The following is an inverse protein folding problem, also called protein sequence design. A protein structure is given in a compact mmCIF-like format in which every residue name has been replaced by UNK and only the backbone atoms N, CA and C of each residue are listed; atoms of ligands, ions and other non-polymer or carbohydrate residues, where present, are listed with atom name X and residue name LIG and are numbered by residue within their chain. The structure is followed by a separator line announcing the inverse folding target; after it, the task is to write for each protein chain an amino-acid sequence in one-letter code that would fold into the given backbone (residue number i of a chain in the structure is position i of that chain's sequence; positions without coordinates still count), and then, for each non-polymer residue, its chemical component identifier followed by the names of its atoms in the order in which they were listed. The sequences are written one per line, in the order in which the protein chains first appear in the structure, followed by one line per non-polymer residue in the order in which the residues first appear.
data_IF_170048583698
#
_entry.id   IF_170048583698
#
_cell.length_a   1.000
_cell.length_b   1.000
_cell.length_c   1.000
_cell.angle_alpha   90.00
_cell.angle_beta   90.00
_cell.angle_gamma   90.00
#
_symmetry.space_group_name_H-M   'P 1'
#
loop_
_entity.id
_entity.type
_entity.pdbx_description
1 polymer ?
#
# COMPACT_ATOMS: atom_id res chain seq x y z
N UNK A 1 -58.89 -48.24 -50.12
CA UNK A 1 -57.83 -48.05 -51.28
C UNK A 1 -57.62 -46.58 -50.93
N UNK A 2 -56.68 -46.22 -49.58
CA UNK A 2 -56.32 -44.84 -49.74
C UNK A 2 -55.19 -44.61 -49.53
N UNK A 3 -53.72 -44.59 -49.59
CA UNK A 3 -52.12 -44.20 -49.52
C UNK A 3 -52.00 -43.02 -48.05
N UNK A 4 -51.77 -43.35 -47.29
CA UNK A 4 -51.09 -42.15 -46.59
C UNK A 4 -49.47 -42.04 -46.86
N UNK A 5 -48.44 -40.84 -46.87
CA UNK A 5 -47.46 -40.59 -47.54
C UNK A 5 -46.72 -40.62 -46.13
N UNK A 6 -45.39 -41.38 -46.09
CA UNK A 6 -44.62 -41.47 -44.89
C UNK A 6 -43.83 -39.85 -44.65
N UNK A 7 -44.18 -39.41 -43.45
CA UNK A 7 -43.17 -38.50 -43.49
C UNK A 7 -42.06 -38.59 -42.51
N UNK A 8 -41.57 -38.04 -43.50
CA UNK A 8 -39.38 -38.27 -42.66
C UNK A 8 -39.07 -36.64 -42.31
N UNK A 9 -39.18 -37.57 -41.03
CA UNK A 9 -38.55 -36.75 -39.80
C UNK A 9 -37.09 -36.44 -40.25
N UNK A 10 -36.73 -34.99 -40.81
CA UNK A 10 -35.01 -34.45 -40.66
C UNK A 10 -34.70 -34.33 -38.50
N UNK A 11 -33.92 -34.65 -38.66
CA UNK A 11 -32.94 -34.20 -37.30
C UNK A 11 -32.05 -33.21 -37.59
N UNK A 12 -32.32 -32.22 -37.30
CA UNK A 12 -31.32 -30.84 -37.43
C UNK A 12 -30.57 -31.29 -36.14
N UNK A 13 -29.27 -31.71 -36.30
CA UNK A 13 -28.18 -31.73 -35.12
C UNK A 13 -27.85 -29.63 -34.68
N UNK A 14 -28.37 -29.67 -34.30
CA UNK A 14 -27.75 -28.47 -33.29
C UNK A 14 -26.39 -28.06 -33.02
N UNK A 15 -25.29 -27.91 -33.92
CA UNK A 15 -23.80 -27.89 -33.01
C UNK A 15 -23.63 -26.79 -31.72
N UNK A 16 -23.85 -26.88 -30.50
CA UNK A 16 -23.47 -25.69 -29.67
C UNK A 16 -22.36 -25.68 -29.53
N UNK A 17 -21.82 -24.66 -30.43
CA UNK A 17 -20.47 -24.27 -30.16
C UNK A 17 -20.62 -23.39 -28.55
N UNK A 18 -19.64 -24.76 -27.95
CA UNK A 18 -19.13 -23.94 -26.54
C UNK A 18 -17.91 -23.06 -26.63
N UNK A 19 -18.37 -22.29 -26.65
CA UNK A 19 -16.85 -20.64 -26.21
C UNK A 19 -16.29 -20.96 -24.83
N UNK A 20 -15.62 -21.36 -25.20
CA UNK A 20 -14.53 -21.25 -24.34
C UNK A 20 -14.03 -20.33 -22.98
N UNK A 21 -14.83 -19.08 -23.13
CA UNK A 21 -14.21 -18.09 -22.04
C UNK A 21 -12.96 -18.13 -21.26
N UNK A 22 -11.65 -18.12 -22.10
CA UNK A 22 -11.03 -18.20 -21.34
C UNK A 22 -10.53 -16.53 -20.38
N UNK A 23 -10.86 -16.90 -19.21
CA UNK A 23 -10.51 -16.30 -18.08
C UNK A 23 -9.21 -16.11 -18.01
N UNK A 24 -8.20 -15.16 -18.56
CA UNK A 24 -6.87 -14.75 -18.19
C UNK A 24 -7.34 -13.92 -16.85
N UNK A 25 -6.94 -14.68 -16.14
CA UNK A 25 -6.79 -14.12 -14.60
C UNK A 25 -5.05 -14.56 -13.83
N UNK A 26 -4.48 -13.58 -15.39
CA UNK A 26 -3.06 -13.12 -14.22
C UNK A 26 -3.15 -11.62 -13.96
N UNK A 27 -2.44 -10.92 -13.37
CA UNK A 27 -2.14 -9.88 -13.37
C UNK A 27 -1.34 -9.43 -13.84
N UNK A 28 -2.07 -7.84 -14.33
CA UNK A 28 -1.13 -7.62 -15.33
C UNK A 28 0.17 -7.33 -15.98
N UNK A 29 1.40 -7.24 -16.48
CA UNK A 29 2.22 -7.35 -16.40
C UNK A 29 2.64 -6.27 -15.79
N UNK A 30 4.37 -6.28 -14.49
CA UNK A 30 4.59 -5.06 -14.42
C UNK A 30 5.24 -4.15 -15.51
N UNK A 31 5.13 -3.13 -15.30
CA UNK A 31 4.70 -1.73 -16.01
C UNK A 31 6.60 -1.27 -16.23
N UNK A 32 7.69 -2.48 -15.35
CA UNK A 32 8.91 -1.57 -15.61
C UNK A 32 9.31 -3.22 -14.81
N UNK A 33 10.54 -3.36 -15.47
CA UNK A 33 11.15 -5.19 -16.34
C UNK A 33 12.31 -4.79 -15.53
N UNK A 34 12.53 -3.75 -14.90
CA UNK A 34 13.92 -3.37 -14.40
C UNK A 34 14.41 -4.79 -13.19
N UNK A 35 14.90 -5.12 -12.22
CA UNK A 35 15.46 -5.65 -11.25
C UNK A 35 14.49 -4.90 -10.36
N UNK A 36 14.05 -5.95 -9.41
CA UNK A 36 13.75 -5.01 -8.13
C UNK A 36 14.26 -4.22 -7.44
N UNK A 37 15.10 -4.69 -6.87
CA UNK A 37 16.44 -3.83 -5.92
C UNK A 37 16.46 -2.30 -6.78
N UNK A 38 16.80 -2.41 -8.18
CA UNK A 38 16.81 -0.99 -9.18
C UNK A 38 15.90 -0.05 -8.91
N UNK A 39 14.60 -0.80 -9.07
CA UNK A 39 13.33 -0.20 -9.28
C UNK A 39 12.99 0.68 -7.69
N UNK A 40 13.28 0.14 -6.63
CA UNK A 40 13.46 0.26 -5.15
C UNK A 40 14.17 1.71 -4.95
N UNK A 41 16.10 1.59 -5.50
CA UNK A 41 16.91 1.98 -5.38
C UNK A 41 16.71 3.70 -6.17
N UNK A 42 15.94 3.64 -7.50
CA UNK A 42 15.52 4.87 -7.78
C UNK A 42 14.74 5.06 -7.23
N UNK A 43 13.95 5.00 -6.60
CA UNK A 43 12.73 5.00 -6.22
C UNK A 43 12.87 6.31 -5.33
N UNK A 44 13.95 5.75 -4.04
CA UNK A 44 14.67 6.24 -2.94
C UNK A 44 15.66 7.79 -3.61
N UNK A 45 16.17 7.31 -4.48
CA UNK A 45 17.03 8.57 -4.95
C UNK A 45 16.21 10.18 -5.42
N UNK A 46 14.84 9.45 -6.06
CA UNK A 46 13.84 10.39 -6.47
C UNK A 46 13.61 10.44 -5.66
N UNK A 47 12.84 10.57 -4.29
CA UNK A 47 12.45 11.23 -3.38
C UNK A 47 13.55 11.95 -2.33
N UNK A 48 14.60 11.41 -2.36
CA UNK A 48 15.57 12.16 -2.12
C UNK A 48 15.71 13.55 -2.90
N UNK A 49 15.50 13.46 -4.13
CA UNK A 49 15.96 14.68 -4.79
C UNK A 49 14.75 15.43 -4.67
N UNK A 50 13.32 15.01 -4.56
CA UNK A 50 12.42 15.63 -4.49
C UNK A 50 12.75 16.40 -3.27
N UNK A 51 12.64 15.89 -2.17
CA UNK A 51 13.35 16.77 -0.72
C UNK A 51 13.93 17.75 -0.54
N UNK A 52 15.27 17.30 -1.34
CA UNK A 52 15.84 18.73 -1.77
C UNK A 52 15.32 19.70 -2.77
N UNK A 53 14.36 19.81 -3.57
CA UNK A 53 14.05 20.60 -4.17
C UNK A 53 13.47 21.93 -3.53
N UNK A 54 14.02 23.10 -4.22
CA UNK A 54 14.30 24.04 -3.30
C UNK A 54 12.56 24.96 -3.35
N UNK A 55 11.56 24.78 -4.50
CA UNK A 55 10.31 25.15 -4.40
C UNK A 55 9.28 24.50 -4.68
N UNK A 56 9.89 22.82 -4.46
CA UNK A 56 8.79 21.86 -3.88
C UNK A 56 7.84 22.17 -2.95
N UNK A 57 6.20 22.29 -2.86
CA UNK A 57 5.69 22.58 -1.75
C UNK A 57 4.99 21.66 -0.75
N UNK A 58 5.13 20.36 -1.26
CA UNK A 58 5.32 19.39 -1.06
C UNK A 58 6.55 18.51 0.16
N UNK A 59 7.50 18.84 -0.11
CA UNK A 59 8.58 18.28 0.70
C UNK A 59 8.37 19.14 2.33
N UNK A 60 8.68 17.60 2.29
CA UNK A 60 8.55 17.59 4.56
C UNK A 60 9.76 18.29 5.39
N UNK A 61 11.11 18.32 4.45
CA UNK A 61 12.19 19.18 4.64
C UNK A 61 11.99 20.72 4.97
N UNK A 62 12.50 21.36 5.63
CA UNK A 62 11.88 23.29 5.64
C UNK A 62 12.68 23.53 4.91
N UNK A 63 12.91 24.72 4.27
CA UNK A 63 13.16 25.04 2.75
C UNK A 63 14.72 25.47 3.09
N UNK A 64 15.17 26.25 4.24
CA UNK A 64 16.04 26.25 4.24
C UNK A 64 16.82 25.23 4.87
N UNK A 65 16.97 24.45 5.15
CA UNK A 65 17.73 22.79 5.05
C UNK A 65 17.85 22.02 4.30
N UNK A 66 17.05 22.42 3.06
CA UNK A 66 16.74 21.44 1.72
C UNK A 66 18.16 20.97 1.23
N UNK A 67 18.81 22.37 0.78
CA UNK A 67 20.39 22.91 0.13
C UNK A 67 21.49 21.53 0.92
N UNK A 68 21.36 21.15 2.27
CA UNK A 68 21.61 20.35 3.07
C UNK A 68 21.23 19.01 3.58
N UNK A 69 19.70 18.58 2.78
CA UNK A 69 19.04 17.61 3.51
C UNK A 69 20.45 16.59 2.96
N UNK A 70 20.87 15.64 3.64
CA UNK A 70 21.55 14.26 3.29
C UNK A 70 21.31 13.36 2.85
N UNK A 71 19.49 13.40 2.62
CA UNK A 71 18.84 12.18 1.86
C UNK A 71 18.21 11.51 3.60
N UNK A 72 17.25 10.65 2.84
CA UNK A 72 16.41 9.76 3.84
C UNK A 72 17.66 8.26 3.91
N UNK A 73 17.37 7.81 4.89
CA UNK A 73 17.63 6.93 5.78
C UNK A 73 16.87 5.43 5.49
N UNK A 74 17.92 4.64 4.83
CA UNK A 74 16.73 3.06 4.66
C UNK A 74 17.52 1.82 5.57
N UNK A 75 17.06 0.83 5.64
CA UNK A 75 17.21 -0.32 5.82
C UNK A 75 17.61 -0.51 4.06
N UNK A 76 18.68 -1.89 4.47
CA UNK A 76 19.15 -2.87 3.24
C UNK A 76 17.95 -3.38 1.99
N UNK A 77 17.68 -3.19 1.41
CA UNK A 77 16.66 -3.67 0.31
C UNK A 77 16.47 -5.03 0.94
N UNK A 78 15.64 -5.64 1.06
CA UNK A 78 15.23 -7.36 1.62
C UNK A 78 13.56 -7.77 1.02
N UNK A 79 13.87 -8.52 0.08
CA UNK A 79 13.20 -9.08 -0.77
C UNK A 79 11.43 -9.72 -0.12
N UNK A 80 11.97 -10.21 0.97
CA UNK A 80 11.44 -11.25 2.02
C UNK A 80 10.27 -10.16 2.61
N UNK A 81 10.89 -8.79 3.00
CA UNK A 81 9.92 -7.91 3.11
C UNK A 81 8.37 -7.71 1.84
N UNK A 82 8.60 -7.93 1.06
CA UNK A 82 7.94 -7.78 0.13
C UNK A 82 6.85 -8.93 -0.45
N UNK A 83 5.53 -8.76 -0.10
CA UNK A 83 4.52 -10.29 0.35
C UNK A 83 2.90 -9.72 -0.10
N UNK A 84 2.45 -10.36 -0.66
CA UNK A 84 1.34 -10.20 -1.51
C UNK A 84 -0.09 -10.51 0.04
N UNK A 85 -0.74 -9.70 -0.33
CA UNK A 85 -1.68 -8.97 0.65
C UNK A 85 -2.87 -9.35 -0.17
N UNK A 86 -4.32 -10.17 1.03
CA UNK A 86 -5.43 -9.65 0.25
C UNK A 86 -6.52 -8.93 1.28
N UNK A 87 -7.13 -8.53 0.44
CA UNK A 87 -7.74 -7.34 0.71
C UNK A 87 -9.45 -8.24 1.35
N UNK A 88 -9.54 -8.30 3.01
CA UNK A 88 -10.93 -8.59 3.15
C UNK A 88 -11.84 -7.19 3.06
N UNK A 89 -12.14 -6.71 2.41
CA UNK A 89 -13.12 -5.57 2.19
C UNK A 89 -14.02 -5.50 3.59
N UNK A 90 -14.52 -4.75 4.14
CA UNK A 90 -16.12 -3.91 5.15
C UNK A 90 -17.07 -4.00 4.14
N UNK A 91 -18.32 -4.86 4.76
CA UNK A 91 -19.55 -4.66 4.60
C UNK A 91 -20.10 -3.21 4.42
N UNK A 92 -19.55 -2.71 5.18
CA UNK A 92 -20.03 -0.89 4.98
C UNK A 92 -18.77 -0.30 5.41
N UNK A 93 -18.13 0.84 4.94
CA UNK A 93 -16.65 1.60 5.54
C UNK A 93 -17.37 2.80 6.04
N UNK A 94 -17.84 2.31 7.62
CA UNK A 94 -17.47 3.45 8.58
C UNK A 94 -16.40 4.40 8.62
N UNK A 95 -16.76 5.97 8.56
CA UNK A 95 -15.44 6.78 9.05
C UNK A 95 -15.23 6.49 10.12
N UNK A 96 -13.63 6.63 10.51
CA UNK A 96 -12.63 6.16 11.13
C UNK A 96 -12.34 7.38 11.69
N UNK A 97 -12.50 8.03 13.03
CA UNK A 97 -11.03 8.90 13.41
C UNK A 97 -10.01 8.59 13.83
N UNK A 98 -8.98 9.17 12.89
CA UNK A 98 -7.54 8.74 13.60
C UNK A 98 -7.15 10.26 14.77
N UNK A 99 -6.36 9.77 15.75
CA UNK A 99 -5.79 10.71 16.72
C UNK A 99 -4.51 10.93 15.49
N UNK A 100 -4.10 12.43 15.97
CA UNK A 100 -3.24 13.23 15.23
C UNK A 100 -1.92 13.08 16.34
N UNK A 101 -0.52 13.28 15.88
CA UNK A 101 0.32 12.87 17.08
C UNK A 101 0.81 14.04 17.39
N UNK A 102 0.14 15.27 17.14
CA UNK A 102 0.54 16.36 18.34
C UNK A 102 -0.64 16.82 19.05
N UNK A 103 -0.69 18.49 19.75
CA UNK A 103 -1.47 18.71 20.55
C UNK A 103 -2.86 19.82 20.25
N UNK A 104 -2.75 20.11 18.90
CA UNK A 104 -3.69 20.94 18.46
C UNK A 104 -5.15 19.71 18.52
N UNK A 105 -5.29 18.47 19.24
CA UNK A 105 -6.79 17.64 19.00
C UNK A 105 -7.41 17.78 17.83
N UNK A 106 -6.79 18.09 16.59
CA UNK A 106 -7.25 17.98 15.25
C UNK A 106 -7.44 16.25 15.18
N UNK A 107 -8.57 16.14 14.45
CA UNK A 107 -8.71 14.64 14.03
C UNK A 107 -8.66 14.39 12.36
N UNK A 108 -8.02 13.76 11.70
CA UNK A 108 -8.07 13.30 10.77
C UNK A 108 -9.12 12.27 10.35
N UNK A 109 -9.76 12.76 9.59
CA UNK A 109 -11.06 11.57 8.93
C UNK A 109 -10.55 10.26 7.85
N UNK A 110 -10.51 9.31 8.27
CA UNK A 110 -10.36 8.56 6.96
C UNK A 110 -11.33 7.23 7.04
N UNK A 111 -11.48 6.78 6.05
CA UNK A 111 -12.80 5.38 5.82
C UNK A 111 -11.63 4.07 5.89
N UNK A 112 -12.07 3.26 6.75
CA UNK A 112 -11.72 2.20 6.92
C UNK A 112 -12.26 1.36 5.67
N UNK A 113 -11.48 0.92 4.93
CA UNK A 113 -12.02 -0.31 3.97
C UNK A 113 -11.87 -1.41 3.74
N UNK A 114 -10.90 -2.48 4.98
CA UNK A 114 -10.95 -3.53 4.94
C UNK A 114 -10.14 -3.49 5.93
N UNK A 115 -9.44 -4.93 5.58
CA UNK A 115 -8.35 -5.80 6.07
C UNK A 115 -7.36 -6.80 5.37
N UNK A 116 -6.14 -5.91 5.56
CA UNK A 116 -5.03 -6.71 4.46
C UNK A 116 -4.73 -8.11 5.79
N UNK A 117 -5.01 -9.04 5.05
CA UNK A 117 -4.24 -10.50 5.50
C UNK A 117 -3.21 -10.84 4.54
N UNK A 118 -1.90 -11.23 5.33
CA UNK A 118 -0.74 -11.45 4.89
C UNK A 118 -0.19 -12.09 5.40
N UNK A 119 0.71 -13.38 4.60
CA UNK A 119 1.96 -13.98 5.76
C UNK A 119 3.61 -13.32 5.82
N UNK A 120 3.94 -13.39 6.58
CA UNK A 120 5.42 -12.46 6.83
C UNK A 120 6.64 -13.74 7.34
N UNK A 121 7.62 -14.10 7.23
CA UNK A 121 8.02 -15.11 7.95
C UNK A 121 7.55 -16.44 8.48
N UNK A 122 6.24 -17.31 7.20
CA UNK A 122 5.59 -17.99 7.78
C UNK A 122 4.45 -17.77 8.99
N UNK A 123 4.39 -16.60 9.37
CA UNK A 123 3.37 -16.07 10.25
C UNK A 123 2.43 -15.14 9.49
N UNK A 124 1.30 -15.08 9.96
CA UNK A 124 -0.07 -14.52 9.52
C UNK A 124 -0.34 -13.21 10.14
N UNK A 125 -0.29 -12.33 9.49
CA UNK A 125 -0.46 -11.13 10.03
C UNK A 125 -1.33 -10.39 9.32
N UNK A 126 -2.37 -9.18 10.06
CA UNK A 126 -3.61 -8.15 9.50
C UNK A 126 -2.90 -6.78 9.93
N UNK A 127 -3.24 -5.81 8.97
CA UNK A 127 -3.44 -4.50 9.13
C UNK A 127 -4.64 -3.91 8.54
N UNK A 128 -5.25 -3.17 9.30
CA UNK A 128 -6.42 -2.16 8.69
C UNK A 128 -5.77 -1.00 7.77
N UNK A 129 -6.46 -1.00 6.48
CA UNK A 129 -6.51 -0.66 5.59
C UNK A 129 -7.60 0.84 5.26
N UNK A 130 -7.02 2.39 4.79
CA UNK A 130 -7.77 3.12 5.30
C UNK A 130 -7.84 3.58 3.72
N UNK A 131 -8.93 4.71 3.20
CA UNK A 131 -8.88 5.62 2.30
C UNK A 131 -9.09 7.01 2.36
N UNK A 132 -9.21 7.31 1.63
CA UNK A 132 -9.62 9.30 1.68
C UNK A 132 -11.13 9.24 1.79
N UNK A 133 -11.80 8.75 1.27
CA UNK A 133 -13.56 8.29 1.17
C UNK A 133 -14.01 7.17 1.43
N UNK A 134 -15.28 7.04 0.83
CA UNK A 134 -15.93 5.21 1.19
C UNK A 134 -16.22 5.07 -0.17
N UNK A 135 -15.64 6.11 -1.37
CA UNK A 135 -16.39 5.70 -2.81
C UNK A 135 -15.66 4.94 -3.63
N UNK A 136 -14.92 5.08 -4.77
CA UNK A 136 -13.74 4.48 -5.58
C UNK A 136 -12.66 4.28 -4.90
N UNK A 137 -11.99 3.38 -4.44
CA UNK A 137 -10.79 3.52 -3.58
C UNK A 137 -9.72 3.34 -4.92
N UNK A 138 -8.94 4.28 -5.11
CA UNK A 138 -8.08 3.99 -6.02
C UNK A 138 -6.62 3.42 -5.13
N UNK A 139 -6.32 4.38 -3.88
CA UNK A 139 -5.04 3.67 -3.05
C UNK A 139 -5.29 3.64 -1.98
N UNK A 140 -5.05 2.52 -0.96
CA UNK A 140 -5.28 2.40 -0.01
C UNK A 140 -4.07 2.79 0.87
N UNK A 141 -4.42 3.77 1.90
CA UNK A 141 -3.22 3.96 3.49
C UNK A 141 -3.63 3.49 4.28
N UNK A 142 -2.09 2.82 4.80
CA UNK A 142 -1.87 1.19 5.65
C UNK A 142 -0.75 1.75 6.56
N UNK A 143 -1.30 2.93 7.53
CA UNK A 143 0.10 3.17 8.80
C UNK A 143 -0.20 2.15 9.51
N UNK A 144 1.09 1.91 10.21
CA UNK A 144 1.56 0.69 11.05
C UNK A 144 2.23 0.88 12.29
N UNK A 145 2.58 -0.08 13.20
CA UNK A 145 3.82 0.06 14.26
C UNK A 145 4.17 -1.40 14.05
N UNK A 146 5.74 -1.13 14.46
CA UNK A 146 6.29 -2.80 14.77
C UNK A 146 6.97 -2.60 15.60
N UNK A 147 8.33 -3.74 16.23
CA UNK A 147 9.33 -3.67 17.08
C UNK A 147 10.16 -3.01 16.81
N UNK A 148 10.24 -2.12 15.54
CA UNK A 148 11.25 -1.39 15.62
C UNK A 148 11.01 0.15 15.82
N UNK A 149 9.97 0.41 15.99
CA UNK A 149 9.00 1.88 16.26
C UNK A 149 9.33 2.24 17.42
N UNK A 150 9.79 3.37 17.70
CA UNK A 150 10.51 4.34 18.97
C UNK A 150 12.11 4.20 19.20
N UNK A 151 12.43 2.75 18.22
CA UNK A 151 13.80 2.35 18.38
C UNK A 151 14.91 2.66 17.06
N UNK A 152 14.54 2.11 16.29
CA UNK A 152 15.36 2.14 14.75
C UNK A 152 14.16 3.40 14.12
N UNK A 153 13.19 3.27 14.07
CA UNK A 153 12.13 4.23 13.71
C UNK A 153 11.34 4.97 13.98
N UNK A 154 10.51 5.64 13.94
CA UNK A 154 9.69 6.59 14.25
C UNK A 154 8.65 5.70 15.04
N UNK A 155 8.68 6.68 16.66
CA UNK A 155 7.63 6.08 17.30
C UNK A 155 6.47 6.31 17.28
N UNK A 156 5.38 7.27 16.02
CA UNK A 156 4.33 7.23 15.96
C UNK A 156 4.07 6.49 14.39
N UNK A 157 5.38 5.74 14.33
CA UNK A 157 4.87 4.48 12.74
C UNK A 157 5.19 5.24 12.03
N UNK A 158 5.11 4.39 10.81
CA UNK A 158 5.34 4.00 9.43
C UNK A 158 4.12 3.90 8.38
N UNK A 159 3.79 4.76 7.09
CA UNK A 159 2.45 4.92 6.11
C UNK A 159 2.94 3.92 4.98
N UNK A 160 2.31 3.00 4.13
CA UNK A 160 2.54 2.27 3.33
C UNK A 160 1.50 3.23 2.21
N UNK A 161 1.52 2.90 1.04
CA UNK A 161 0.54 3.68 0.21
C UNK A 161 0.37 2.52 -0.79
N UNK A 162 -0.73 1.49 -0.96
CA UNK A 162 -0.78 0.46 -1.81
C UNK A 162 -1.83 1.07 -3.20
N UNK A 163 -1.87 0.78 -4.38
CA UNK A 163 -2.27 1.14 -5.60
C UNK A 163 -3.35 0.14 -5.87
N UNK A 164 -4.30 -0.01 -6.31
CA UNK A 164 -5.20 -0.96 -6.38
C UNK A 164 -4.64 -2.33 -7.38
N UNK A 165 -4.89 -3.19 -7.09
CA UNK A 165 -4.32 -3.96 -8.69
C UNK A 165 -6.13 -4.95 -8.88
N UNK A 166 -5.73 -5.32 -10.34
CA UNK A 166 -6.89 -5.93 -10.86
C UNK A 166 -6.91 -7.73 -10.60
N UNK A 167 -6.45 -8.01 -9.59
CA UNK A 167 -6.54 -9.11 -8.84
C UNK A 167 -6.71 -9.51 -7.30
N UNK A 168 -7.25 -7.92 -6.98
CA UNK A 168 -7.61 -8.20 -5.81
C UNK A 168 -6.86 -8.59 -4.24
N UNK A 169 -5.38 -8.86 -4.71
CA UNK A 169 -4.12 -9.35 -3.98
C UNK A 169 -3.43 -7.26 -4.28
N UNK A 170 -2.89 -6.69 -3.58
CA UNK A 170 -2.09 -5.55 -3.00
C UNK A 170 -0.61 -6.24 -2.87
N UNK A 171 0.37 -5.36 -3.40
CA UNK A 171 1.68 -5.75 -3.40
C UNK A 171 2.23 -4.98 -2.39
N UNK A 172 2.14 -5.38 -0.90
CA UNK A 172 2.36 -5.19 0.26
C UNK A 172 3.83 -5.58 0.69
N UNK A 173 4.41 -4.23 0.27
CA UNK A 173 6.15 -4.40 0.36
C UNK A 173 6.67 -3.03 1.34
N UNK A 174 7.38 -3.50 2.17
CA UNK A 174 7.87 -2.48 3.17
C UNK A 174 8.93 -2.23 2.85
N UNK A 175 9.25 -2.58 2.07
CA UNK A 175 11.09 -2.01 1.27
C UNK A 175 10.71 -0.47 0.70
N UNK A 176 9.40 0.06 0.52
CA UNK A 176 8.54 1.07 0.29
C UNK A 176 8.31 1.74 1.93
N UNK A 177 7.78 1.65 2.86
CA UNK A 177 7.34 1.96 4.17
C UNK A 177 8.54 3.34 4.56
N UNK A 178 7.43 4.33 4.79
CA UNK A 178 7.66 5.61 4.79
C UNK A 178 7.43 6.28 6.29
N UNK A 179 8.46 7.68 6.27
CA UNK A 179 7.89 7.94 7.75
C UNK A 179 6.96 9.39 7.69
N UNK A 180 6.06 9.48 8.35
CA UNK A 180 5.31 10.97 8.36
C UNK A 180 6.33 12.04 8.09
N UNK A 181 5.68 13.16 7.22
CA UNK A 181 6.44 14.48 7.13
C UNK A 181 6.58 14.55 8.49
N UNK A 182 6.21 14.43 9.69
CA UNK A 182 6.60 15.14 11.09
C UNK A 182 7.83 14.71 11.46
N UNK A 183 8.46 13.63 10.79
CA UNK A 183 9.50 13.47 11.61
C UNK A 183 10.22 14.11 10.97
N UNK A 184 10.65 15.00 9.84
CA UNK A 184 11.18 16.32 9.43
C UNK A 184 11.06 17.43 9.40
N UNK A 185 10.11 17.74 10.43
CA UNK A 185 9.58 19.12 10.27
C UNK A 185 8.56 18.88 11.07
N UNK A 186 8.69 19.35 12.42
CA UNK A 186 7.60 19.17 13.47
C UNK A 186 6.37 19.92 13.58
N UNK A 187 6.16 20.81 12.13
CA UNK A 187 4.85 21.73 12.12
C UNK A 187 4.20 20.99 11.49
N UNK A 188 4.61 19.44 10.68
CA UNK A 188 3.27 19.09 10.38
C UNK A 188 2.87 17.90 11.19
N UNK A 189 1.55 17.94 10.70
CA UNK A 189 0.99 17.06 11.93
C UNK A 189 0.54 15.64 11.47
N UNK A 190 0.95 14.62 11.75
CA UNK A 190 0.95 12.97 11.72
C UNK A 190 -0.41 12.63 12.33
N UNK A 191 -1.12 11.40 11.61
CA UNK A 191 -2.18 10.58 12.13
C UNK A 191 -1.31 9.00 12.45
N UNK A 192 -1.56 8.76 13.92
CA UNK A 192 -1.29 7.70 14.25
C UNK A 192 -1.97 6.48 13.50
N UNK A 193 -1.14 5.44 13.29
CA UNK A 193 -1.48 4.11 13.49
C UNK A 193 -2.71 3.51 14.62
N UNK A 194 -3.49 3.01 14.10
CA UNK A 194 -4.78 2.40 15.29
C UNK A 194 -3.99 1.07 15.67
N UNK A 195 -4.54 1.25 16.84
CA UNK A 195 -4.10 0.24 17.97
C UNK A 195 -4.06 -1.19 17.61
N UNK A 196 -4.98 -1.68 16.72
CA UNK A 196 -4.78 -2.93 15.84
C UNK A 196 -4.10 -3.14 14.64
N UNK A 197 -3.19 -1.74 14.20
CA UNK A 197 -2.17 -1.91 13.33
C UNK A 197 -0.18 -1.97 14.30
N UNK A 198 -0.54 -2.38 14.74
CA UNK A 198 0.71 -3.01 15.68
C UNK A 198 1.14 -4.29 15.28
N UNK A 199 2.05 -4.56 14.41
CA UNK A 199 2.99 -5.47 14.12
C UNK A 199 3.86 -6.32 15.23
N UNK A 200 3.42 -7.57 15.85
CA UNK A 200 4.24 -7.88 17.03
C UNK A 200 5.64 -8.61 16.05
N UNK A 201 6.58 -8.19 15.70
CA UNK A 201 7.70 -7.93 14.55
C UNK A 201 8.64 -7.10 14.45
N UNK A 202 9.41 -7.51 14.41
CA UNK A 202 10.43 -5.88 13.90
C UNK A 202 10.52 -6.01 12.31
N UNK A 203 10.25 -5.03 11.62
CA UNK A 203 9.97 -4.61 9.95
C UNK A 203 11.11 -4.05 9.65
N UNK A 204 12.26 -4.56 9.94
CA UNK A 204 13.47 -4.22 9.07
C UNK A 204 13.54 -3.78 7.95
N UNK A 205 13.05 -2.98 7.25
CA UNK A 205 12.67 -2.47 5.79
C UNK A 205 12.05 -1.27 5.78
N UNK A 206 12.13 -0.44 4.54
CA UNK A 206 12.05 -0.02 4.04
C UNK A 206 12.85 1.80 5.00
N UNK A 207 12.19 3.01 5.34
CA UNK A 207 12.78 3.99 6.10
C UNK A 207 13.24 3.99 6.93
N UNK A 208 14.25 4.47 7.92
CA UNK A 208 14.67 4.30 8.98
C UNK A 208 14.83 6.03 9.98
N UNK A 209 15.06 6.04 11.06
CA UNK A 209 14.83 7.13 11.87
C UNK A 209 16.31 8.23 10.93
N UNK A 210 16.08 9.56 10.45
CA UNK A 210 16.97 10.17 10.01
C UNK A 210 18.16 10.35 11.34
N UNK A 211 19.30 10.99 10.91
CA UNK A 211 20.29 11.81 12.00
C UNK A 211 19.78 12.78 12.97
N UNK A 212 20.17 12.17 14.08
CA UNK A 212 19.57 13.52 14.82
C UNK A 212 19.98 14.83 14.62
N UNK A 213 20.81 15.05 13.51
CA UNK A 213 21.41 16.57 13.49
C UNK A 213 20.23 17.10 12.50
N UNK A 214 18.91 16.59 11.87
CA UNK A 214 17.41 16.90 11.46
C UNK A 214 16.81 17.22 12.03
N UNK A 215 16.71 16.74 13.64
CA UNK A 215 15.42 16.47 14.40
C UNK A 215 15.86 17.67 15.44
N UNK A 216 16.42 18.68 15.39
CA UNK A 216 16.47 19.62 16.28
C UNK A 216 15.84 21.04 15.81
#
# INVERSE_FOLDING_TARGET
MTHAPRRSQRWLLALALAGAVRCTSGPPPPTDTRPYAEQVQEARAQKDADFRTLDNPYSPVPANQRAAFPGVRYYAIAPEYRVPAGLTALASNPPIVIALADSSHQLQQKVKVGTLDFTLGGQAYKLSAFAESAGKVQRLWVPFRDLTSGIETYGGGRYLDLDRTATGYYDLDFNKAYHPSCVYDVSWVCPYPPSENRLPVAIRAGERLPDSSLTK
#
